data_IF_611148947827
#
_entry.id   IF_611148947827
#
_cell.length_a   1.000
_cell.length_b   1.000
_cell.length_c   1.000
_cell.angle_alpha   90.00
_cell.angle_beta   90.00
_cell.angle_gamma   90.00
#
_symmetry.space_group_name_H-M   'P 1'
#
loop_
_entity.id
_entity.type
_entity.pdbx_description
1 polymer ?
#
# COMPACT_ATOMS: atom_id res chain seq x y z
N UNK A 1 61.54 3.89 -2.89
CA UNK A 1 60.63 4.73 -1.91
C UNK A 1 59.72 4.97 -1.87
N UNK A 2 58.74 5.57 -1.59
CA UNK A 2 57.35 4.40 -1.08
C UNK A 2 56.22 4.57 -2.12
N UNK A 3 55.81 3.55 -2.46
CA UNK A 3 54.36 3.62 -2.80
C UNK A 3 52.94 3.93 -1.74
N UNK A 4 52.06 5.10 -2.13
CA UNK A 4 51.16 4.67 -1.52
C UNK A 4 49.71 5.15 -1.96
N UNK A 5 48.88 3.82 -1.99
CA UNK A 5 47.50 3.25 -2.41
C UNK A 5 46.22 3.89 -1.41
N UNK A 6 46.33 4.93 -2.01
CA UNK A 6 44.83 5.43 -1.08
C UNK A 6 43.67 4.61 -1.58
N UNK A 7 43.21 4.01 -1.00
CA UNK A 7 42.18 2.98 -1.35
C UNK A 7 40.90 3.87 -0.34
N UNK A 8 39.97 4.59 -1.55
CA UNK A 8 38.93 5.09 -1.38
C UNK A 8 38.10 3.91 -0.92
N UNK A 9 37.53 4.06 -0.06
CA UNK A 9 36.02 2.83 0.69
C UNK A 9 34.77 4.03 0.47
N UNK A 10 34.42 3.91 -0.82
CA UNK A 10 33.09 3.86 -1.19
C UNK A 10 31.83 3.70 -0.18
N UNK A 11 31.38 3.97 0.64
CA UNK A 11 30.57 3.56 1.92
C UNK A 11 29.17 3.65 1.02
N UNK A 12 28.62 2.92 -0.08
CA UNK A 12 27.14 3.28 -0.70
C UNK A 12 26.25 3.22 0.30
N UNK A 13 25.77 3.83 1.13
CA UNK A 13 24.54 3.41 1.43
C UNK A 13 23.27 3.46 0.86
N UNK A 14 23.00 2.35 -0.26
CA UNK A 14 21.51 2.39 -0.79
C UNK A 14 20.35 2.57 0.56
N UNK A 15 19.93 3.83 0.90
CA UNK A 15 18.52 4.12 1.62
C UNK A 15 17.51 3.74 0.68
N UNK A 16 16.70 2.43 1.23
CA UNK A 16 15.39 2.51 0.58
C UNK A 16 14.42 3.43 0.72
N UNK A 17 13.81 4.53 -0.09
CA UNK A 17 13.03 5.44 1.08
C UNK A 17 11.50 4.83 0.56
N UNK A 18 11.46 3.89 1.65
CA UNK A 18 9.89 3.60 1.90
C UNK A 18 9.17 4.77 1.58
N UNK A 19 8.70 5.33 0.48
CA UNK A 19 7.38 5.84 0.30
C UNK A 19 5.96 5.57 0.75
N UNK A 20 5.89 6.13 1.92
CA UNK A 20 4.59 6.53 2.91
C UNK A 20 3.83 7.13 2.08
N UNK A 21 2.84 6.33 1.66
CA UNK A 21 1.05 7.04 0.78
C UNK A 21 0.87 7.82 1.57
N UNK A 22 1.09 9.21 0.74
CA UNK A 22 0.67 10.23 1.35
C UNK A 22 -0.79 10.24 1.36
N UNK A 23 -1.35 10.30 2.76
CA UNK A 23 -2.58 9.68 2.89
C UNK A 23 -3.16 11.72 3.12
N UNK A 24 -4.29 12.24 2.21
CA UNK A 24 -4.97 13.17 2.54
C UNK A 24 -6.14 12.74 2.82
N UNK A 25 -6.72 12.99 4.12
CA UNK A 25 -7.83 13.05 4.82
C UNK A 25 -8.47 11.86 4.51
N UNK A 26 -9.89 11.56 4.34
CA UNK A 26 -10.56 10.11 4.68
C UNK A 26 -10.44 9.79 3.30
N UNK A 27 -9.55 9.65 2.20
CA UNK A 27 -9.80 9.70 0.96
C UNK A 27 -8.40 9.29 0.08
N UNK A 28 -8.17 7.76 0.03
CA UNK A 28 -7.06 7.30 -0.61
C UNK A 28 -7.02 5.78 -1.07
N UNK A 29 -6.22 5.24 -2.21
CA UNK A 29 -6.05 3.94 -2.26
C UNK A 29 -4.62 3.62 -1.80
N UNK A 30 -4.73 2.44 -0.99
CA UNK A 30 -3.06 1.86 -0.90
C UNK A 30 -2.73 0.28 -1.41
N UNK A 31 -1.69 -0.13 -1.01
CA UNK A 31 -1.75 -1.43 -1.82
C UNK A 31 -1.08 -1.87 0.05
N UNK A 32 -1.73 -3.31 0.25
CA UNK A 32 -1.66 -4.00 1.70
C UNK A 32 -1.09 -5.23 1.28
N UNK A 33 -0.37 -6.08 2.07
CA UNK A 33 0.34 -7.19 2.01
C UNK A 33 -0.40 -8.13 2.84
N UNK A 34 -1.53 -9.50 2.52
CA UNK A 34 -1.93 -9.99 3.62
C UNK A 34 -0.56 -11.09 4.33
N UNK A 35 -1.51 -11.75 5.34
CA UNK A 35 -0.32 -12.28 5.76
C UNK A 35 0.03 -13.89 5.33
N UNK A 36 -0.32 -14.58 4.02
CA UNK A 36 -0.07 -15.13 3.15
C UNK A 36 1.23 -14.48 2.18
N UNK A 37 1.35 -12.94 2.20
CA UNK A 37 2.14 -12.29 1.30
C UNK A 37 1.37 -11.92 -0.29
N UNK A 38 -0.26 -12.10 -0.21
CA UNK A 38 -0.92 -11.60 -1.55
C UNK A 38 -0.76 -10.10 -1.77
N UNK A 39 -0.43 -9.68 -2.55
CA UNK A 39 -1.04 -7.97 -2.87
C UNK A 39 -2.36 -7.58 -3.05
N UNK A 40 -2.93 -6.89 -2.22
CA UNK A 40 -4.01 -6.51 -2.74
C UNK A 40 -4.12 -4.43 -2.75
N UNK A 41 -5.03 -4.49 -3.52
CA UNK A 41 -5.38 -2.44 -3.37
C UNK A 41 -6.80 -2.66 -2.91
N UNK A 42 -6.34 -1.73 -1.61
CA UNK A 42 -7.92 -0.99 -1.04
C UNK A 42 -8.47 0.37 -1.67
N UNK A 43 -9.11 0.56 -1.62
CA UNK A 43 -9.90 2.14 -1.82
C UNK A 43 -10.35 2.13 -0.66
N UNK A 44 -10.43 3.24 0.45
CA UNK A 44 -10.63 3.43 1.34
C UNK A 44 -11.58 5.15 0.39
N UNK A 45 -13.39 5.31 1.04
CA UNK A 45 -13.96 6.19 0.59
C UNK A 45 -13.89 6.39 -0.83
N UNK A 46 -13.33 5.67 -1.53
CA UNK A 46 -13.45 6.48 -2.74
C UNK A 46 -13.73 5.34 -3.75
N UNK A 47 -14.09 5.22 -5.25
CA UNK A 47 -14.67 4.60 -6.02
C UNK A 47 -13.55 3.55 -6.66
N UNK A 48 -13.96 2.14 -6.46
CA UNK A 48 -13.26 1.32 -6.75
C UNK A 48 -13.22 1.03 -8.54
N UNK A 49 -11.69 1.26 -9.44
CA UNK A 49 -11.33 0.54 -10.56
C UNK A 49 -10.87 -0.65 -10.63
N UNK A 50 -11.46 -1.53 -11.01
CA UNK A 50 -11.53 -3.00 -11.11
C UNK A 50 -10.55 -2.98 -12.06
N UNK A 51 -9.40 -3.68 -12.27
CA UNK A 51 -8.48 -4.39 -13.27
C UNK A 51 -8.87 -5.16 -14.73
N UNK A 52 -8.68 -4.87 -15.40
CA UNK A 52 -9.36 -5.99 -16.90
C UNK A 52 -8.46 -6.82 -17.11
N UNK A 53 -8.43 -8.17 -16.91
CA UNK A 53 -9.62 -8.90 -16.61
C UNK A 53 -10.06 -8.34 -15.20
N UNK A 54 -11.13 -8.79 -14.81
CA UNK A 54 -11.74 -8.77 -13.14
C UNK A 54 -11.05 -9.68 -12.56
N UNK A 55 -9.66 -9.47 -10.95
CA UNK A 55 -9.61 -10.01 -10.64
C UNK A 55 -10.52 -10.93 -9.69
N UNK A 56 -9.78 -12.45 -9.21
CA UNK A 56 -10.97 -12.97 -8.61
C UNK A 56 -11.46 -12.60 -7.38
N UNK A 57 -12.72 -12.87 -6.50
CA UNK A 57 -12.85 -12.18 -5.55
C UNK A 57 -11.72 -12.32 -4.13
N UNK A 58 -11.88 -11.46 -3.30
CA UNK A 58 -11.21 -12.07 -1.74
C UNK A 58 -12.21 -13.22 -0.89
N UNK A 59 -11.85 -13.83 -0.35
CA UNK A 59 -12.19 -14.50 0.44
C UNK A 59 -12.75 -13.64 2.06
N UNK A 60 -13.52 -13.85 2.43
CA UNK A 60 -14.41 -13.41 4.06
C UNK A 60 -13.42 -12.39 4.74
N UNK A 61 -11.91 -13.54 4.62
CA UNK A 61 -11.02 -13.60 5.79
C UNK A 61 -9.68 -12.38 5.37
N UNK A 62 -9.57 -13.20 3.73
CA UNK A 62 -8.35 -12.08 3.27
C UNK A 62 -9.01 -10.57 3.02
N UNK A 63 -10.51 -10.53 2.76
CA UNK A 63 -11.34 -9.26 2.84
C UNK A 63 -11.24 -8.51 4.11
N UNK A 64 -11.61 -9.13 5.44
CA UNK A 64 -11.12 -8.15 6.42
C UNK A 64 -9.92 -8.14 6.97
N UNK A 65 -8.86 -8.62 6.79
CA UNK A 65 -7.90 -8.56 7.33
C UNK A 65 -7.32 -7.46 5.83
N UNK A 66 -7.46 -6.77 4.88
CA UNK A 66 -7.18 -5.92 3.99
C UNK A 66 -7.92 -4.67 4.53
N UNK A 67 -9.28 -5.11 4.98
CA UNK A 67 -9.58 -3.76 5.10
C UNK A 67 -8.97 -3.25 6.65
N UNK A 68 -8.99 -4.17 7.56
CA UNK A 68 -8.43 -3.55 8.90
C UNK A 68 -6.98 -3.11 8.45
N UNK A 69 -5.91 -3.75 7.65
CA UNK A 69 -4.66 -3.21 7.26
C UNK A 69 -5.12 -1.35 6.64
N UNK A 70 -6.34 -1.64 5.65
CA UNK A 70 -6.49 -0.39 4.92
C UNK A 70 -6.46 0.93 6.03
N UNK A 71 -7.47 0.58 6.81
CA UNK A 71 -7.97 1.69 7.73
C UNK A 71 -7.01 2.06 8.91
N UNK A 72 -5.46 1.08 8.78
CA UNK A 72 -4.70 1.80 10.18
C UNK A 72 -4.27 2.77 10.22
N UNK A 73 -4.23 3.45 9.08
CA UNK A 73 -3.39 5.15 8.71
C UNK A 73 -4.60 5.82 9.26
N UNK A 74 -6.28 5.61 9.28
CA UNK A 74 -7.24 6.21 9.80
C UNK A 74 -7.11 6.70 11.34
N UNK A 75 -6.66 5.28 12.03
CA UNK A 75 -6.54 5.42 13.46
C UNK A 75 -5.65 6.00 14.37
N UNK A 76 -4.49 6.74 13.11
CA UNK A 76 -3.55 7.89 13.69
C UNK A 76 -3.68 9.28 13.31
N UNK A 77 -4.97 9.31 12.57
CA UNK A 77 -5.47 10.96 12.27
C UNK A 77 -6.47 10.91 13.05
N UNK A 78 -6.45 12.59 13.78
CA UNK A 78 -7.69 12.76 14.45
C UNK A 78 -8.16 13.97 13.56
N UNK A 79 -9.30 13.69 13.01
CA UNK A 79 -10.23 13.77 11.95
C UNK A 79 -11.11 14.64 12.55
N UNK A 80 -11.84 15.70 12.32
CA UNK A 80 -12.83 16.19 12.69
C UNK A 80 -13.99 15.46 13.61
N UNK A 81 -14.23 16.60 14.94
CA UNK A 81 -15.51 15.43 15.32
C UNK A 81 -16.98 15.92 13.90
N UNK A 82 -17.89 14.26 14.23
CA UNK A 82 -18.34 14.14 13.11
C UNK A 82 -19.53 12.95 13.92
N UNK A 83 -20.65 13.19 12.99
CA UNK A 83 -21.81 12.19 13.85
C UNK A 83 -21.34 10.98 13.33
N UNK A 84 -21.85 9.51 13.62
CA UNK A 84 -22.21 8.62 12.88
C UNK A 84 -23.30 8.04 12.05
N UNK A 85 -23.31 7.41 10.84
CA UNK A 85 -22.31 7.60 10.34
C UNK A 85 -21.60 8.78 9.33
N UNK A 86 -20.41 8.97 9.23
CA UNK A 86 -19.62 9.55 8.36
C UNK A 86 -18.48 9.12 7.33
N UNK A 87 -17.84 9.49 6.29
CA UNK A 87 -16.62 8.83 6.17
C UNK A 87 -15.55 8.85 7.20
N UNK A 88 -15.37 9.67 8.36
CA UNK A 88 -14.56 9.18 9.23
C UNK A 88 -14.80 8.28 10.33
N UNK A 89 -15.80 8.15 10.35
CA UNK A 89 -16.52 7.33 11.36
C UNK A 89 -16.99 6.12 10.77
N UNK A 90 -17.32 5.99 9.87
CA UNK A 90 -17.70 5.07 8.66
C UNK A 90 -17.21 4.65 7.19
N UNK A 91 -15.88 4.35 7.40
CA UNK A 91 -15.10 4.46 6.49
C UNK A 91 -15.75 3.93 5.25
N UNK A 92 -16.05 3.91 3.93
CA UNK A 92 -16.47 2.71 3.16
C UNK A 92 -14.97 2.33 2.24
N UNK A 93 -14.69 0.61 2.29
CA UNK A 93 -13.77 -0.06 2.00
C UNK A 93 -13.26 -0.94 1.01
N UNK A 94 -13.23 -0.80 -0.11
CA UNK A 94 -13.21 -1.95 -1.22
C UNK A 94 -11.70 -2.40 -1.65
N UNK A 95 -11.35 -3.55 -1.08
CA UNK A 95 -10.71 -3.85 -1.22
C UNK A 95 -10.09 -5.07 -2.98
N UNK A 96 -9.55 -5.36 -3.47
CA UNK A 96 -9.15 -6.32 -5.05
C UNK A 96 -7.78 -6.55 -5.10
N UNK A 97 -7.43 -8.03 -5.37
CA UNK A 97 -6.27 -8.75 -5.63
C UNK A 97 -5.87 -8.06 -6.65
N UNK A 98 -4.57 -7.45 -6.86
CA UNK A 98 -3.31 -7.20 -7.53
C UNK A 98 -3.16 -8.50 -8.45
N UNK A 99 -2.95 -8.60 -9.83
CA UNK A 99 -1.95 -9.14 -10.76
C UNK A 99 -0.49 -9.41 -10.00
N UNK A 100 -0.22 -10.48 -9.32
CA UNK A 100 0.88 -10.94 -8.53
C UNK A 100 2.00 -10.51 -10.08
N UNK A 101 3.16 -9.70 -9.13
CA UNK A 101 4.16 -8.70 -10.19
C UNK A 101 5.17 -9.72 -10.82
N UNK A 102 5.01 -10.48 -10.95
CA UNK A 102 5.85 -11.06 -12.43
C UNK A 102 5.56 -10.72 -13.61
N UNK A 103 4.77 -10.23 -13.67
CA UNK A 103 4.19 -9.26 -15.37
C UNK A 103 4.69 -8.07 -15.83
N UNK A 104 5.03 -7.54 -14.21
CA UNK A 104 5.33 -5.83 -14.24
C UNK A 104 7.06 -5.86 -14.76
N UNK A 105 8.01 -6.98 -13.99
CA UNK A 105 9.17 -7.33 -14.44
C UNK A 105 9.47 -7.95 -15.81
N UNK A 106 8.61 -7.78 -17.05
CA UNK A 106 9.34 -7.93 -18.13
C UNK A 106 9.05 -6.69 -19.30
N UNK A 107 8.58 -5.79 -18.97
CA UNK A 107 8.20 -4.73 -19.90
C UNK A 107 9.16 -3.36 -19.86
N UNK A 108 10.43 -3.90 -18.88
CA UNK A 108 11.75 -2.63 -19.15
C UNK A 108 12.83 -3.88 -19.66
N UNK A 109 12.76 -3.95 -20.88
CA UNK A 109 13.72 -4.43 -21.37
C UNK A 109 14.00 -4.02 -22.83
#
# INVERSE_FOLDING_TARGET
>A
MRTLHGVTLMLAVLGVAACAPAIVGPYYTMDVRLADGKPVRCAVNQPVRLPDPTPPPLSTRERNEAEVLATQPLRLQSGPRSPYPTVYTAPDVQCFELPGGSAQASSAR
#
